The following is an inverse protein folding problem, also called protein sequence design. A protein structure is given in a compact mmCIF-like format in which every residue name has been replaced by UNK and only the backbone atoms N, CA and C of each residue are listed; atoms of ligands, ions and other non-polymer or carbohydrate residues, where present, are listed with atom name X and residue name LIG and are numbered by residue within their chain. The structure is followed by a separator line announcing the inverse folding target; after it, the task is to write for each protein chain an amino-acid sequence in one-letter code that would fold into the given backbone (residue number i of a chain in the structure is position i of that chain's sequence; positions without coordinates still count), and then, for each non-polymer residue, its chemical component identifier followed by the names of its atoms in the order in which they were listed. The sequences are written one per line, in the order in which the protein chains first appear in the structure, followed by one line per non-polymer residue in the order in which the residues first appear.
data_IF_625376784973
#
_entry.id   IF_625376784973
#
_cell.length_a   1.000
_cell.length_b   1.000
_cell.length_c   1.000
_cell.angle_alpha   90.00
_cell.angle_beta   90.00
_cell.angle_gamma   90.00
#
_symmetry.space_group_name_H-M   'P 1'
#
loop_
_entity.id
_entity.type
_entity.pdbx_description
1 polymer ?
#
# COMPACT_ATOMS: atom_id res chain seq x y z
N UNK A 1 9.08 -9.19 25.14
CA UNK A 1 8.91 -8.91 23.55
C UNK A 1 10.76 -8.66 23.35
N UNK A 2 10.74 -8.90 22.22
CA UNK A 2 12.50 -9.06 22.05
C UNK A 2 11.95 -7.90 21.02
N UNK A 3 13.26 -7.01 20.88
CA UNK A 3 13.94 -6.30 19.84
C UNK A 3 14.97 -6.36 18.26
N UNK A 4 14.18 -7.74 18.16
CA UNK A 4 15.01 -8.73 17.19
C UNK A 4 13.75 -9.23 16.17
N UNK A 5 14.11 -9.88 14.83
CA UNK A 5 13.93 -10.50 13.93
C UNK A 5 13.93 -11.95 13.89
N UNK A 6 13.26 -13.00 13.79
CA UNK A 6 13.87 -14.19 13.90
C UNK A 6 13.01 -14.95 12.01
N UNK A 7 13.42 -15.84 11.92
CA UNK A 7 12.70 -16.95 10.67
C UNK A 7 11.38 -16.80 11.21
N UNK A 8 11.09 -17.33 12.53
CA UNK A 8 9.58 -17.59 12.56
C UNK A 8 7.80 -16.27 12.53
N UNK A 9 8.90 -15.23 13.23
CA UNK A 9 8.46 -13.67 12.70
C UNK A 9 7.88 -13.99 11.44
N UNK A 10 8.54 -14.44 9.97
CA UNK A 10 7.97 -14.10 8.60
C UNK A 10 7.21 -15.68 8.53
N UNK A 11 7.37 -16.70 9.02
CA UNK A 11 6.35 -18.04 8.92
C UNK A 11 5.22 -17.48 9.54
N UNK A 12 5.65 -16.72 10.75
CA UNK A 12 3.35 -16.25 11.00
C UNK A 12 2.93 -15.12 10.25
N UNK A 13 3.47 -14.18 9.50
CA UNK A 13 3.38 -13.63 8.56
C UNK A 13 2.40 -14.18 7.03
N UNK A 14 3.13 -15.65 7.17
CA UNK A 14 2.63 -16.09 5.53
C UNK A 14 1.07 -16.39 5.03
N UNK A 15 0.39 -16.40 5.81
CA UNK A 15 -1.44 -15.95 5.88
C UNK A 15 -1.78 -15.29 5.83
N UNK A 16 -0.90 -13.98 6.23
CA UNK A 16 -1.56 -12.27 5.84
C UNK A 16 -0.30 -12.03 4.79
N UNK A 17 0.55 -12.28 4.26
CA UNK A 17 1.60 -12.13 3.54
C UNK A 17 1.47 -10.71 2.40
N UNK A 18 -0.26 -11.04 2.41
CA UNK A 18 -0.68 -10.12 1.37
C UNK A 18 -0.59 -8.75 1.96
N UNK A 19 -1.96 -8.78 3.05
CA UNK A 19 -2.42 -7.49 4.47
C UNK A 19 -0.78 -7.41 4.51
N UNK A 20 -0.12 -7.95 5.01
CA UNK A 20 1.06 -7.21 5.54
C UNK A 20 2.44 -7.63 4.96
N UNK A 21 2.31 -6.60 3.81
CA UNK A 21 3.62 -7.23 2.91
C UNK A 21 4.78 -6.20 2.94
N UNK A 22 3.86 -4.85 3.43
CA UNK A 22 5.04 -3.74 4.01
C UNK A 22 5.55 -3.72 5.14
N UNK A 23 4.56 -4.69 6.20
CA UNK A 23 5.26 -5.13 7.27
C UNK A 23 6.55 -6.34 7.30
N UNK A 24 6.52 -7.24 6.38
CA UNK A 24 7.09 -8.33 5.70
C UNK A 24 8.40 -7.75 5.11
N UNK A 25 8.16 -6.80 4.60
CA UNK A 25 9.47 -5.61 3.52
C UNK A 25 10.29 -5.15 4.91
N UNK A 26 9.47 -4.57 6.02
CA UNK A 26 10.04 -3.79 6.89
C UNK A 26 11.02 -4.80 7.89
N UNK A 27 10.51 -5.49 8.09
CA UNK A 27 11.52 -6.79 8.78
C UNK A 27 12.74 -7.15 7.99
N UNK A 28 12.54 -7.48 6.86
CA UNK A 28 13.72 -7.58 5.93
C UNK A 28 14.86 -6.53 6.09
N UNK A 29 14.70 -5.28 6.37
CA UNK A 29 15.35 -4.36 6.48
C UNK A 29 16.26 -3.59 7.55
N UNK A 30 16.29 -2.14 7.89
CA UNK A 30 16.65 -1.23 8.81
C UNK A 30 15.12 -0.43 9.87
N UNK A 31 15.38 -1.53 10.48
CA UNK A 31 14.02 -0.02 11.49
C UNK A 31 14.19 -0.24 12.57
N UNK A 32 13.65 1.53 12.97
CA UNK A 32 13.73 2.46 14.32
C UNK A 32 13.05 1.55 15.48
N UNK A 33 11.91 0.87 15.23
CA UNK A 33 11.44 0.23 16.27
C UNK A 33 11.25 -1.36 15.88
N UNK A 34 11.44 -2.05 16.87
CA UNK A 34 10.99 -3.72 17.13
C UNK A 34 10.13 -4.63 18.27
N UNK A 35 9.43 -4.70 18.24
CA UNK A 35 9.05 -5.92 19.55
C UNK A 35 7.86 -7.41 18.51
N UNK A 36 8.25 -7.83 19.28
CA UNK A 36 8.03 -9.24 18.84
C UNK A 36 8.32 -9.87 19.77
N UNK A 37 7.20 -11.15 20.24
CA UNK A 37 6.83 -12.37 21.18
C UNK A 37 7.42 -13.47 20.31
N UNK A 38 7.68 -13.52 19.04
CA UNK A 38 7.64 -14.64 18.23
C UNK A 38 6.67 -15.76 17.68
N UNK A 39 5.69 -15.25 18.30
CA UNK A 39 4.11 -16.44 18.44
C UNK A 39 2.85 -15.57 17.56
N UNK A 40 2.43 -14.00 18.68
CA UNK A 40 1.22 -13.38 17.71
C UNK A 40 1.43 -11.95 17.84
N UNK A 41 1.84 -11.49 18.51
CA UNK A 41 2.53 -10.01 18.42
C UNK A 41 3.93 -9.77 17.89
N UNK A 42 3.87 -8.70 16.58
CA UNK A 42 4.73 -8.41 15.33
C UNK A 42 4.22 -7.16 15.37
N UNK A 43 5.31 -6.01 16.01
CA UNK A 43 5.35 -4.54 15.91
C UNK A 43 6.66 -3.99 15.72
N UNK A 44 6.70 -3.25 14.37
CA UNK A 44 7.43 -2.19 13.44
C UNK A 44 7.59 -1.25 13.54
N UNK A 45 8.45 -0.06 13.37
CA UNK A 45 8.54 0.71 12.94
C UNK A 45 9.71 1.29 12.25
N UNK A 46 9.56 1.27 10.97
CA UNK A 46 10.74 2.24 9.93
C UNK A 46 11.64 3.60 10.13
N UNK A 47 10.67 4.18 10.17
CA UNK A 47 10.88 5.79 10.76
C UNK A 47 9.40 6.52 10.55
N UNK A 48 9.82 7.52 11.34
CA UNK A 48 8.93 8.80 10.49
C UNK A 48 8.89 9.45 8.92
N UNK A 49 7.69 9.75 8.54
CA UNK A 49 6.43 9.59 8.71
C UNK A 49 5.73 8.48 8.94
N UNK A 50 6.23 7.43 8.49
CA UNK A 50 6.04 5.93 7.82
C UNK A 50 4.96 5.57 9.45
N UNK A 51 4.06 4.92 9.05
CA UNK A 51 3.36 4.00 10.13
C UNK A 51 4.21 3.05 10.80
N UNK A 52 3.49 2.81 12.03
CA UNK A 52 4.04 1.78 12.73
C UNK A 52 2.96 0.34 11.90
N UNK A 53 3.45 -0.47 12.17
CA UNK A 53 2.76 -2.04 11.87
C UNK A 53 2.69 -2.59 12.80
N UNK A 54 0.96 -3.40 13.14
CA UNK A 54 1.11 -3.98 14.14
C UNK A 54 0.16 -5.42 13.59
N UNK A 55 1.01 -6.21 13.78
CA UNK A 55 0.41 -7.72 12.95
C UNK A 55 0.01 -8.56 14.69
N UNK A 56 -1.27 -9.17 14.77
CA UNK A 56 -1.78 -9.81 15.46
C UNK A 56 -2.48 -10.90 14.52
N UNK A 57 -2.79 -12.03 14.97
CA UNK A 57 -3.59 -13.19 14.22
C UNK A 57 -5.10 -13.21 14.64
N UNK A 58 -5.98 -13.61 13.73
CA UNK A 58 -7.15 -13.12 14.20
C UNK A 58 -7.95 -13.81 14.98
N UNK A 59 -7.18 -14.60 15.74
CA UNK A 59 -7.52 -15.13 17.20
C UNK A 59 -6.85 -14.43 18.20
N UNK A 60 -6.29 -13.52 18.38
CA UNK A 60 -5.82 -12.69 19.41
C UNK A 60 -6.48 -12.15 20.80
N UNK A 61 -6.10 -12.53 21.71
CA UNK A 61 -6.64 -12.54 22.81
C UNK A 61 -6.92 -11.13 23.58
N UNK A 62 -8.01 -10.83 24.10
CA UNK A 62 -7.34 -9.30 25.40
C UNK A 62 -6.22 -9.59 26.01
N UNK A 63 -5.97 -9.94 26.39
CA UNK A 63 -4.55 -9.87 27.34
C UNK A 63 -3.72 -9.80 26.15
N UNK A 64 -3.42 -10.33 24.47
CA UNK A 64 -2.60 -9.88 23.68
C UNK A 64 -2.57 -8.62 23.39
N UNK A 65 -3.88 -8.14 23.48
CA UNK A 65 -4.27 -6.81 22.86
C UNK A 65 -4.29 -5.77 23.56
N UNK A 66 -4.63 -6.06 24.94
CA UNK A 66 -3.50 -5.31 26.34
C UNK A 66 -2.16 -4.95 26.03
N UNK A 67 -1.27 -6.17 25.87
CA UNK A 67 0.10 -6.52 25.71
C UNK A 67 0.49 -5.58 24.46
N UNK A 68 0.08 -5.46 23.30
CA UNK A 68 0.25 -4.30 22.17
C UNK A 68 0.06 -2.57 22.81
N UNK A 69 -1.17 -2.63 23.44
CA UNK A 69 -1.64 -1.44 24.06
C UNK A 69 -0.46 -0.70 24.97
N UNK A 70 0.30 -2.12 25.88
CA UNK A 70 1.23 -1.36 26.62
C UNK A 70 2.61 -1.02 26.22
N UNK A 71 2.62 -2.10 25.62
CA UNK A 71 4.20 -1.35 24.71
C UNK A 71 3.91 0.10 23.78
N UNK A 72 2.67 0.22 23.13
CA UNK A 72 2.50 1.40 22.63
C UNK A 72 2.26 2.64 23.43
N UNK A 73 2.42 2.01 24.31
CA UNK A 73 2.19 3.67 25.78
C UNK A 73 3.77 3.58 26.14
N UNK A 74 4.43 2.57 26.47
CA UNK A 74 5.62 2.84 27.13
C UNK A 74 6.97 3.68 26.23
N UNK A 75 6.14 3.41 25.31
CA UNK A 75 7.57 3.86 23.53
C UNK A 75 6.89 5.13 23.37
N UNK A 76 6.11 5.53 23.81
CA UNK A 76 5.32 7.22 23.71
C UNK A 76 4.57 7.09 21.69
N UNK A 77 4.54 5.90 21.81
CA UNK A 77 3.86 5.75 20.38
C UNK A 77 2.16 6.53 20.21
N UNK A 78 1.12 6.31 21.21
CA UNK A 78 0.23 6.76 21.53
C UNK A 78 0.00 8.38 21.48
N UNK A 79 0.52 9.01 20.69
CA UNK A 79 0.66 10.37 20.16
C UNK A 79 0.36 11.21 18.93
N UNK A 80 -0.45 12.14 18.14
CA UNK A 80 -0.39 12.70 17.38
C UNK A 80 0.52 12.16 16.24
N UNK A 81 1.66 12.07 16.48
CA UNK A 81 2.92 11.58 15.44
C UNK A 81 2.65 10.88 14.96
N UNK A 82 2.26 9.83 15.06
CA UNK A 82 2.63 8.59 14.84
C UNK A 82 0.93 7.89 14.37
N UNK A 83 1.22 7.13 13.23
CA UNK A 83 -0.06 6.30 12.98
C UNK A 83 0.12 4.47 13.24
N UNK A 84 -0.70 3.99 13.19
CA UNK A 84 -0.65 3.00 13.23
C UNK A 84 -1.87 1.68 11.50
N UNK A 85 -0.50 1.28 11.42
CA UNK A 85 -1.72 -0.09 10.33
C UNK A 85 -1.78 -1.32 10.87
N UNK A 86 -3.40 -2.14 11.00
CA UNK A 86 -3.58 -3.08 12.03
C UNK A 86 -4.82 -3.55 11.34
N UNK A 87 -5.49 -4.68 11.94
CA UNK A 87 -6.74 -5.30 11.75
C UNK A 87 -8.23 -4.81 12.55
N UNK A 88 -8.56 -4.52 12.09
CA UNK A 88 -9.79 -4.00 12.65
C UNK A 88 -10.28 -4.47 14.21
N UNK A 89 -10.48 -5.74 14.91
CA UNK A 89 -10.51 -6.59 16.15
C UNK A 89 -9.41 -5.88 16.71
N UNK A 90 -8.35 -5.36 16.75
CA UNK A 90 -7.21 -5.03 17.40
C UNK A 90 -7.32 -3.29 17.53
N UNK A 91 -7.93 -2.55 15.93
CA UNK A 91 -8.22 -1.32 16.42
C UNK A 91 -9.40 -0.98 17.37
N UNK A 92 -10.28 -1.50 17.02
CA UNK A 92 -11.66 -0.96 17.69
C UNK A 92 -11.05 -1.61 19.25
N UNK A 93 -10.07 -2.57 20.03
CA UNK A 93 -9.58 -2.68 21.14
C UNK A 93 -8.94 -1.39 21.75
N UNK A 94 -7.79 -1.13 20.96
CA UNK A 94 -6.95 0.08 21.26
C UNK A 94 -7.57 1.77 20.89
N UNK A 95 -8.84 1.78 20.60
CA UNK A 95 -9.96 2.88 20.47
C UNK A 95 -10.75 2.68 22.12
N UNK A 96 -11.18 1.72 22.45
CA UNK A 96 -11.28 1.16 23.35
C UNK A 96 -10.90 2.10 24.60
N UNK A 97 -9.14 1.00 25.16
CA UNK A 97 -8.54 0.88 25.03
C UNK A 97 -8.19 2.41 25.59
N UNK A 98 -7.77 3.04 24.97
CA UNK A 98 -6.88 4.48 24.82
C UNK A 98 -8.30 5.67 25.36
N UNK A 99 -9.63 5.31 25.04
CA UNK A 99 -10.01 6.52 25.68
C UNK A 99 -10.34 5.74 26.98
N UNK A 100 -10.23 4.77 27.45
CA UNK A 100 -10.18 4.72 29.23
C UNK A 100 -9.21 5.80 29.95
N UNK A 101 -7.58 5.80 28.74
CA UNK A 101 -6.90 6.38 29.53
C UNK A 101 -7.29 7.83 29.21
N UNK A 102 -8.07 8.57 28.90
CA UNK A 102 -8.05 10.19 28.33
C UNK A 102 -7.56 10.64 27.07
N UNK A 103 -6.82 9.10 26.12
CA UNK A 103 -6.50 9.34 24.53
C UNK A 103 -7.12 9.00 23.82
N UNK A 104 -7.04 10.00 22.95
CA UNK A 104 -8.17 9.50 21.65
C UNK A 104 -7.25 9.12 20.60
N UNK A 105 -7.79 7.82 19.94
CA UNK A 105 -7.51 7.21 18.70
C UNK A 105 -8.85 7.41 17.47
N UNK A 106 -8.43 7.55 16.40
CA UNK A 106 -9.30 7.71 15.05
C UNK A 106 -8.92 6.47 14.33
N UNK A 107 -9.61 6.25 13.99
CA UNK A 107 -9.71 5.51 12.28
C UNK A 107 -9.78 6.85 11.81
N UNK A 108 -8.41 6.27 10.70
CA UNK A 108 -7.99 7.42 9.66
C UNK A 108 -8.79 7.10 8.10
N UNK A 109 -8.25 5.95 7.79
CA UNK A 109 -8.09 5.09 6.58
C UNK A 109 -8.39 3.63 6.64
N UNK A 110 -9.40 3.68 6.17
CA UNK A 110 -9.56 1.41 5.23
C UNK A 110 -8.95 1.05 4.44
N UNK A 111 -8.40 -0.07 4.65
CA UNK A 111 -7.25 -0.17 3.40
C UNK A 111 -8.10 -2.09 2.76
N UNK A 112 -8.00 -2.29 1.53
CA UNK A 112 -8.27 -3.53 1.14
C UNK A 112 -7.01 -4.03 0.77
N UNK A 113 -6.52 -4.89 0.77
CA UNK A 113 -4.78 -5.80 0.38
C UNK A 113 -5.42 -7.19 -0.64
N UNK A 114 -5.20 -6.65 -1.90
CA UNK A 114 -5.11 -7.43 -2.92
C UNK A 114 -4.16 -8.18 -3.63
N UNK A 115 -3.96 -9.77 -3.87
CA UNK A 115 -3.65 -9.82 -4.88
C UNK A 115 -4.41 -10.07 -6.33
N UNK A 116 -3.48 -10.58 -7.26
CA UNK A 116 -3.88 -10.93 -8.72
C UNK A 116 -3.12 -12.56 -9.06
N UNK A 117 -3.83 -13.41 -8.97
CA UNK A 117 -3.20 -14.80 -9.02
C UNK A 117 -2.86 -14.93 -10.64
N UNK A 118 -3.96 -14.55 -10.94
CA UNK A 118 -4.60 -14.75 -12.97
C UNK A 118 -5.33 -13.43 -13.52
N UNK A 119 -4.26 -12.95 -14.16
CA UNK A 119 -4.57 -11.07 -14.49
C UNK A 119 -6.05 -11.51 -15.80
N UNK A 120 -7.34 -10.98 -15.60
CA UNK A 120 -7.88 -10.98 -16.59
C UNK A 120 -8.23 -10.04 -17.65
N UNK A 121 -7.95 -10.45 -19.43
CA UNK A 121 -8.09 -9.26 -19.90
C UNK A 121 -8.82 -8.25 -19.90
N UNK A 122 -9.39 -7.02 -19.98
CA UNK A 122 -10.52 -6.40 -19.98
C UNK A 122 -11.27 -6.53 -21.27
N UNK A 123 -12.50 -6.67 -20.98
CA UNK A 123 -13.86 -7.06 -22.75
C UNK A 123 -13.51 -5.91 -23.58
N UNK A 124 -13.50 -6.03 -24.87
CA UNK A 124 -13.46 -5.61 -26.00
C UNK A 124 -14.56 -4.13 -25.69
N UNK A 125 -15.42 -3.73 -25.13
CA UNK A 125 -15.79 -2.63 -24.38
C UNK A 125 -15.35 -2.04 -23.82
N UNK A 126 -14.60 -1.89 -22.86
CA UNK A 126 -13.30 -1.92 -22.31
C UNK A 126 -11.83 -1.83 -22.21
N UNK A 127 -11.96 -1.65 -23.40
CA UNK A 127 -10.50 -1.26 -24.20
C UNK A 127 -10.26 0.10 -24.48
N UNK A 128 -9.18 0.76 -23.57
CA UNK A 128 -9.03 2.18 -24.08
C UNK A 128 -7.95 2.09 -24.85
N UNK A 129 -9.02 4.04 -25.14
CA UNK A 129 -8.08 4.48 -26.51
C UNK A 129 -6.43 4.74 -26.21
N UNK A 130 -5.37 4.60 -27.44
CA UNK A 130 -4.19 5.18 -26.88
C UNK A 130 -3.47 3.93 -26.70
N UNK A 131 -2.15 4.19 -26.12
CA UNK A 131 -0.95 3.09 -26.02
C UNK A 131 -0.61 3.24 -24.41
N UNK A 132 0.01 1.95 -24.33
CA UNK A 132 0.32 1.83 -23.00
C UNK A 132 2.19 1.41 -23.18
N UNK A 133 3.12 1.92 -22.18
CA UNK A 133 4.74 2.17 -22.69
C UNK A 133 5.17 2.39 -20.97
N UNK A 134 6.61 1.45 -21.06
CA UNK A 134 7.32 2.02 -19.72
C UNK A 134 7.78 3.49 -20.04
N UNK A 135 7.56 4.27 -18.91
CA UNK A 135 8.04 5.40 -18.64
C UNK A 135 9.45 5.71 -18.88
N UNK A 136 10.06 6.83 -18.96
CA UNK A 136 11.50 7.32 -19.57
C UNK A 136 11.94 8.38 -18.70
N UNK A 137 12.86 8.36 -18.61
CA UNK A 137 13.45 9.96 -18.75
C UNK A 137 13.02 11.11 -19.47
N UNK A 138 12.70 11.24 -20.45
CA UNK A 138 11.33 12.00 -21.94
C UNK A 138 10.43 12.42 -21.10
N UNK A 139 9.54 11.32 -20.32
CA UNK A 139 8.62 11.31 -19.66
C UNK A 139 8.20 12.41 -18.26
N UNK A 140 9.75 12.80 -18.03
CA UNK A 140 10.11 13.33 -16.13
C UNK A 140 8.50 14.22 -16.02
N UNK A 141 8.51 15.48 -16.59
CA UNK A 141 7.78 16.18 -16.51
C UNK A 141 6.46 16.11 -16.22
N UNK A 142 5.84 15.11 -17.60
CA UNK A 142 3.97 14.68 -17.69
C UNK A 142 4.01 13.61 -16.16
N UNK A 143 5.18 13.14 -15.69
CA UNK A 143 5.32 11.82 -14.54
C UNK A 143 4.83 12.86 -13.33
N UNK A 144 5.92 13.78 -13.25
CA UNK A 144 6.04 14.46 -11.93
C UNK A 144 4.39 15.36 -11.48
N UNK A 145 3.85 15.74 -13.11
CA UNK A 145 2.65 16.44 -13.12
C UNK A 145 1.55 15.60 -12.50
N UNK A 146 1.39 14.19 -13.23
CA UNK A 146 1.09 13.32 -12.60
C UNK A 146 1.17 12.54 -11.38
N UNK A 147 2.19 12.89 -10.86
CA UNK A 147 2.41 12.76 -9.14
C UNK A 147 2.13 13.26 -8.21
N UNK A 148 2.26 14.81 -8.53
CA UNK A 148 1.52 16.25 -7.94
C UNK A 148 0.33 15.95 -7.96
N UNK A 149 -0.38 15.47 -8.95
CA UNK A 149 -2.26 15.97 -8.94
C UNK A 149 -2.97 14.39 -7.74
N UNK A 150 -2.05 13.04 -8.19
CA UNK A 150 -2.26 11.95 -7.61
C UNK A 150 -2.03 12.87 -5.67
N UNK A 151 -0.54 13.14 -5.61
CA UNK A 151 -0.68 13.59 -3.88
C UNK A 151 -1.55 14.84 -3.44
N UNK A 152 -2.29 15.43 -4.01
CA UNK A 152 -2.85 16.81 -4.03
C UNK A 152 -4.33 16.23 -3.86
N UNK A 153 -4.71 15.29 -4.86
CA UNK A 153 -6.14 14.63 -4.74
C UNK A 153 -6.21 13.92 -3.24
N UNK A 154 -5.03 13.31 -3.11
CA UNK A 154 -5.37 12.18 -1.99
C UNK A 154 -4.98 13.50 -0.77
N UNK A 155 -4.50 14.37 -0.31
CA UNK A 155 -4.26 15.24 0.36
C UNK A 155 -2.79 14.51 1.35
N UNK A 156 -2.31 14.02 0.10
CA UNK A 156 -0.61 13.10 1.19
C UNK A 156 0.57 13.66 0.59
N UNK A 157 1.48 13.59 1.72
CA UNK A 157 2.84 13.68 1.05
C UNK A 157 3.00 15.36 0.00
N UNK A 158 2.62 16.21 0.20
CA UNK A 158 3.01 17.69 -0.59
C UNK A 158 3.95 17.52 -0.57
N UNK A 159 4.91 17.88 -2.05
CA UNK A 159 6.08 18.31 -1.75
C UNK A 159 6.66 19.13 -2.99
N UNK A 160 7.61 20.38 -2.60
CA UNK A 160 7.82 20.72 -3.45
C UNK A 160 8.07 20.07 -4.96
N UNK A 161 8.42 20.90 -6.09
CA UNK A 161 8.51 20.32 -7.25
C UNK A 161 10.10 20.02 -7.53
N UNK A 162 10.47 20.41 -6.60
CA UNK A 162 12.48 20.15 -6.59
C UNK A 162 12.38 18.81 -5.93
N UNK A 163 11.60 18.21 -5.24
CA UNK A 163 11.48 16.74 -4.09
C UNK A 163 10.65 15.83 -5.71
N UNK A 164 9.75 16.69 -6.00
CA UNK A 164 9.46 15.55 -6.99
C UNK A 164 10.19 15.54 -8.29
N UNK A 165 10.71 16.17 -8.46
CA UNK A 165 11.97 15.95 -9.44
C UNK A 165 12.81 14.74 -9.05
N UNK A 166 13.57 15.30 -7.92
CA UNK A 166 14.18 13.78 -7.29
C UNK A 166 13.78 12.63 -7.21
N UNK A 167 12.45 12.33 -6.66
CA UNK A 167 12.04 11.81 -6.59
C UNK A 167 11.73 10.76 -8.17
N UNK A 168 11.01 11.68 -8.96
CA UNK A 168 10.78 10.79 -10.07
C UNK A 168 12.03 10.53 -10.93
N UNK A 169 12.86 11.29 -11.16
CA UNK A 169 14.24 10.79 -11.86
C UNK A 169 14.82 9.49 -11.41
N UNK A 170 15.02 9.32 -9.87
CA UNK A 170 14.91 8.08 -9.46
C UNK A 170 14.12 6.99 -9.32
N UNK A 171 13.04 7.39 -9.47
CA UNK A 171 11.41 6.20 -10.09
C UNK A 171 11.89 6.02 -11.45
N UNK A 172 12.47 6.57 -12.07
CA UNK A 172 12.58 6.26 -13.99
C UNK A 172 13.50 5.66 -13.87
N UNK A 173 14.48 5.52 -13.23
CA UNK A 173 15.99 5.34 -13.39
C UNK A 173 15.82 3.81 -12.73
N UNK A 174 15.34 3.67 -11.45
CA UNK A 174 15.21 2.00 -10.66
C UNK A 174 14.07 1.30 -10.57
N UNK A 175 12.83 2.10 -11.11
CA UNK A 175 11.69 1.53 -10.99
C UNK A 175 11.06 1.21 -11.80
N UNK A 176 9.78 0.40 -11.80
CA UNK A 176 9.45 -0.11 -12.91
C UNK A 176 7.99 0.95 -12.84
N UNK A 177 8.08 1.88 -13.86
CA UNK A 177 6.95 2.76 -13.84
C UNK A 177 6.52 2.85 -15.75
N UNK A 178 4.83 2.91 -15.46
CA UNK A 178 4.16 2.42 -16.56
C UNK A 178 3.57 3.73 -16.56
N UNK A 179 2.98 4.45 -18.05
CA UNK A 179 2.00 4.83 -18.42
C UNK A 179 1.28 4.88 -19.19
N UNK A 180 0.19 5.21 -19.86
CA UNK A 180 -0.84 5.44 -20.75
C UNK A 180 -1.29 6.57 -21.23
N UNK A 181 -0.73 7.00 -22.54
CA UNK A 181 -1.20 7.87 -23.69
C UNK A 181 -1.91 7.76 -24.19
N UNK A 182 -3.33 8.77 -24.56
CA UNK A 182 -4.62 8.59 -24.95
C UNK A 182 -4.22 8.55 -26.62
N UNK A 183 -5.17 8.53 -27.46
CA UNK A 183 -5.00 8.90 -28.91
C UNK A 183 -4.58 9.92 -29.42
N UNK A 184 -4.35 10.59 -28.38
CA UNK A 184 -4.05 12.14 -28.70
C UNK A 184 -2.20 12.14 -28.91
N UNK A 185 -1.77 11.19 -28.10
CA UNK A 185 -0.35 10.96 -27.49
C UNK A 185 -0.36 11.54 -26.19
N UNK A 186 -1.30 12.17 -25.10
CA UNK A 186 -1.17 12.76 -24.07
C UNK A 186 -1.13 11.91 -22.86
N UNK A 187 0.15 11.59 -22.25
CA UNK A 187 -0.42 10.85 -21.14
C UNK A 187 -0.99 11.38 -20.05
N UNK A 188 -1.78 9.92 -19.75
CA UNK A 188 -3.66 10.50 -18.92
C UNK A 188 -3.58 9.06 -17.74
N UNK A 189 -2.78 8.58 -17.43
CA UNK A 189 -2.84 7.70 -16.42
C UNK A 189 -1.40 7.02 -16.19
N UNK A 190 -0.89 6.89 -15.30
CA UNK A 190 0.53 6.18 -14.45
C UNK A 190 0.27 5.36 -13.64
N UNK A 191 1.10 4.11 -13.21
CA UNK A 191 1.25 3.11 -11.85
C UNK A 191 2.53 2.83 -11.98
N UNK A 192 2.79 2.39 -11.04
CA UNK A 192 4.41 1.79 -10.93
C UNK A 192 4.40 0.59 -9.82
N UNK A 193 5.22 -0.53 -9.89
CA UNK A 193 5.37 -1.63 -8.90
C UNK A 193 6.59 -1.71 -8.61
N UNK A 194 6.79 -2.46 -6.99
CA UNK A 194 8.13 -2.63 -6.46
C UNK A 194 8.19 -4.17 -6.16
N UNK A 195 9.11 -4.56 -6.30
CA UNK A 195 9.26 -5.87 -6.36
C UNK A 195 9.96 -6.46 -4.68
N UNK A 196 9.29 -7.40 -3.89
CA UNK A 196 9.87 -7.98 -2.62
C UNK A 196 9.63 -9.29 -2.70
N UNK A 197 11.23 -10.48 -3.04
CA UNK A 197 10.48 -11.22 -2.83
C UNK A 197 9.68 -12.30 -3.99
N UNK A 198 8.63 -12.77 -4.05
CA UNK A 198 8.00 -13.40 -5.14
C UNK A 198 7.15 -12.27 -5.20
N UNK A 199 6.90 -11.43 -4.68
CA UNK A 199 5.86 -10.50 -4.86
C UNK A 199 6.08 -8.79 -5.56
N UNK A 200 4.49 -8.39 -6.24
CA UNK A 200 5.34 -7.00 -6.75
C UNK A 200 3.56 -5.99 -6.45
N UNK A 201 4.51 -5.26 -5.75
CA UNK A 201 3.38 -4.27 -5.17
C UNK A 201 3.08 -3.35 -6.31
N UNK A 202 1.70 -2.90 -6.74
CA UNK A 202 1.55 -1.78 -7.51
C UNK A 202 1.16 -1.04 -6.75
N UNK A 203 1.28 0.83 -6.74
CA UNK A 203 0.93 1.64 -5.78
C UNK A 203 1.16 2.64 -7.11
N UNK A 204 1.05 3.78 -6.96
CA UNK A 204 0.52 5.33 -7.65
C UNK A 204 -0.28 4.64 -8.82
N UNK A 205 -1.34 4.19 -8.65
CA UNK A 205 -2.29 4.10 -9.80
C UNK A 205 -3.14 5.52 -9.88
N UNK A 206 -2.57 6.46 -10.94
CA UNK A 206 -4.00 7.56 -10.94
C UNK A 206 -4.12 7.84 -12.84
N UNK A 207 -5.25 8.17 -12.71
CA UNK A 207 -5.80 8.38 -14.26
C UNK A 207 -6.17 9.86 -13.79
N UNK A 208 -5.71 10.87 -14.47
CA UNK A 208 -6.13 12.58 -14.11
C UNK A 208 -7.45 12.86 -14.27
N UNK A 209 -8.32 13.54 -13.57
CA UNK A 209 -9.72 13.54 -13.62
C UNK A 209 -10.34 13.92 -14.64
N UNK A 210 -10.10 14.31 -15.81
CA UNK A 210 -11.13 14.77 -16.79
C UNK A 210 -10.48 13.51 -17.99
N UNK A 211 -9.68 12.70 -17.58
CA UNK A 211 -9.57 11.37 -18.53
C UNK A 211 -10.27 10.15 -17.84
N UNK A 212 -10.86 10.42 -16.41
CA UNK A 212 -11.62 9.21 -15.73
C UNK A 212 -12.65 8.25 -16.81
N UNK A 213 -13.16 7.19 -16.12
CA UNK A 213 -14.25 6.55 -16.71
C UNK A 213 -13.96 6.27 -18.46
N UNK A 214 -12.61 6.28 -18.78
CA UNK A 214 -12.53 5.77 -20.05
C UNK A 214 -11.60 4.26 -19.53
N UNK A 215 -11.42 3.54 -18.87
CA UNK A 215 -11.06 2.76 -18.99
C UNK A 215 -9.24 2.16 -18.68
N UNK A 216 -8.41 3.44 -18.72
CA UNK A 216 -7.51 4.02 -18.39
C UNK A 216 -6.75 3.31 -17.69
N UNK A 217 -7.14 3.66 -16.07
CA UNK A 217 -6.69 2.47 -15.02
C UNK A 217 -6.74 1.16 -15.26
N UNK A 218 -7.59 0.58 -15.95
CA UNK A 218 -7.97 -1.01 -15.73
C UNK A 218 -7.19 -1.16 -16.62
N UNK A 219 -7.24 -0.85 -18.03
CA UNK A 219 -6.20 -1.61 -19.10
C UNK A 219 -4.42 -1.01 -18.55
N UNK A 220 -4.62 0.20 -17.82
CA UNK A 220 -3.13 -0.06 -17.16
C UNK A 220 -2.59 -0.93 -16.43
N UNK A 221 -4.08 -1.08 -15.32
CA UNK A 221 -3.11 -2.16 -14.06
C UNK A 221 -3.31 -3.59 -14.89
N UNK A 222 -4.17 -3.70 -15.74
CA UNK A 222 -3.82 -5.56 -16.94
C UNK A 222 -2.78 -5.45 -17.32
N UNK A 223 -2.25 -4.82 -18.23
CA UNK A 223 -1.02 -4.65 -18.73
C UNK A 223 0.16 -5.10 -17.99
N UNK A 224 0.22 -3.69 -16.40
CA UNK A 224 1.14 -4.51 -15.46
C UNK A 224 1.40 -5.09 -15.06
N UNK A 225 0.11 -5.97 -14.39
CA UNK A 225 0.05 -7.65 -13.61
C UNK A 225 -0.18 -8.08 -14.75
N UNK A 226 -0.61 -8.53 -16.06
CA UNK A 226 0.39 -8.83 -17.01
C UNK A 226 1.72 -8.86 -16.71
N UNK A 227 2.76 -8.27 -17.29
CA UNK A 227 4.26 -7.80 -16.91
C UNK A 227 4.59 -8.67 -15.84
N UNK A 228 4.07 -8.35 -14.65
CA UNK A 228 4.66 -9.09 -12.82
C UNK A 228 4.32 -10.45 -13.41
N UNK A 229 3.21 -10.80 -13.50
CA UNK A 229 3.16 -12.60 -13.84
C UNK A 229 3.41 -13.42 -14.89
N UNK A 230 4.17 -12.23 -15.85
CA UNK A 230 5.06 -13.36 -16.83
C UNK A 230 6.55 -12.73 -16.77
N UNK A 231 6.65 -12.56 -15.26
CA UNK A 231 7.87 -12.46 -14.62
C UNK A 231 7.93 -13.83 -13.20
N UNK A 232 6.88 -14.58 -13.65
CA UNK A 232 6.64 -14.70 -12.49
C UNK A 232 6.71 -14.96 -10.56
N UNK A 233 6.26 -13.23 -10.92
CA UNK A 233 6.06 -12.93 -9.81
C UNK A 233 4.45 -12.68 -9.42
N UNK A 234 3.77 -12.72 -8.48
CA UNK A 234 2.58 -12.07 -7.83
C UNK A 234 2.26 -10.78 -7.93
N UNK A 235 1.33 -10.04 -8.66
CA UNK A 235 0.66 -8.96 -8.55
C UNK A 235 0.01 -8.71 -7.18
N UNK A 236 0.15 -8.07 -6.61
CA UNK A 236 -0.35 -6.96 -5.69
C UNK A 236 -0.88 -5.63 -5.26
N UNK A 237 -1.51 -5.31 -4.76
CA UNK A 237 -2.16 -3.71 -4.61
C UNK A 237 -2.60 -3.74 -3.09
N UNK A 238 -2.48 -2.12 -2.26
CA UNK A 238 -3.14 -1.69 -1.38
C UNK A 238 -4.23 -0.71 -2.18
N UNK A 239 -5.62 -0.43 -1.62
CA UNK A 239 -6.64 0.49 -1.99
C UNK A 239 -7.09 0.92 -1.17
N UNK A 240 -7.60 1.96 -1.17
CA UNK A 240 -8.99 2.91 0.15
C UNK A 240 -10.20 1.85 0.14
N UNK A 241 -10.33 1.45 1.11
CA UNK A 241 -11.78 -0.08 0.99
C UNK A 241 -12.91 1.04 0.78
N UNK A 242 -13.00 2.58 0.95
CA UNK A 242 -14.01 3.47 0.88
C UNK A 242 -14.51 3.84 -0.76
N UNK A 243 -13.18 3.70 -1.75
CA UNK A 243 -12.97 3.92 -2.79
C UNK A 243 -13.81 2.92 -4.04
N UNK A 244 -15.10 2.51 -4.19
CA UNK A 244 -16.03 1.68 -4.79
C UNK A 244 -15.26 1.72 -6.21
N UNK A 245 -14.73 2.75 -7.00
CA UNK A 245 -14.41 2.91 -7.87
C UNK A 245 -13.39 2.08 -8.56
N UNK A 246 -12.29 1.77 -7.33
CA UNK A 246 -10.92 1.66 -7.71
C UNK A 246 -11.21 0.17 -7.30
N UNK A 247 -11.92 -0.50 -6.41
CA UNK A 247 -11.88 -1.47 -5.95
C UNK A 247 -12.45 -2.72 -6.92
N UNK A 248 -13.75 -2.30 -7.47
CA UNK A 248 -14.52 -2.32 -8.40
C UNK A 248 -13.85 -2.46 -9.87
N UNK A 249 -12.64 -1.69 -10.14
CA UNK A 249 -11.46 -1.52 -11.09
C UNK A 249 -10.88 -2.78 -11.51
N UNK A 250 -9.61 -3.28 -10.08
CA UNK A 250 -9.43 -4.31 -9.48
C UNK A 250 -10.28 -5.14 -9.66
N UNK A 251 -11.05 -5.75 -9.34
CA UNK A 251 -11.91 -6.97 -9.44
C UNK A 251 -12.02 -7.59 -10.58
N UNK A 252 -12.37 -6.22 -11.54
CA UNK A 252 -12.71 -6.89 -12.86
C UNK A 252 -11.39 -7.47 -13.68
N UNK A 253 -10.35 -6.97 -13.50
CA UNK A 253 -8.96 -7.26 -13.78
C UNK A 253 -8.37 -8.61 -13.38
N UNK A 254 -9.05 -9.24 -12.27
CA UNK A 254 -8.84 -10.37 -11.46
C UNK A 254 -7.95 -10.79 -10.65
N UNK A 255 -8.24 -9.51 -9.68
CA UNK A 255 -7.81 -9.21 -8.02
C UNK A 255 -8.54 -9.38 -7.22
N UNK A 256 -7.91 -10.18 -6.25
CA UNK A 256 -8.96 -11.02 -4.93
C UNK A 256 -8.81 -9.98 -3.62
N UNK A 257 -9.54 -10.32 -2.89
CA UNK A 257 -9.28 -9.46 -1.98
C UNK A 257 -9.13 -10.52 -0.66
N UNK A 258 -7.44 -10.31 0.11
CA UNK A 258 -6.92 -11.06 0.81
C UNK A 258 -6.88 -10.77 2.01
N UNK A 259 -7.17 -9.42 2.68
CA UNK A 259 -7.32 -8.36 3.92
C UNK A 259 -7.69 -7.71 4.56
N UNK A 260 -8.20 -6.94 5.46
CA UNK A 260 -8.75 -5.97 5.41
C UNK A 260 -7.86 -5.74 6.83
N UNK A 261 -7.20 -4.00 6.43
CA UNK A 261 -6.64 -2.99 7.43
C UNK A 261 -7.19 -2.08 7.69
N UNK A 262 -6.95 -0.96 8.47
CA UNK A 262 -7.15 0.21 9.17
C UNK A 262 -5.60 0.92 9.57
N UNK A 263 -5.75 2.04 9.27
CA UNK A 263 -5.13 3.51 9.92
C UNK A 263 -5.56 4.18 11.10
N UNK A 264 -4.96 3.95 12.12
CA UNK A 264 -5.54 4.73 12.96
C UNK A 264 -4.56 6.26 13.11
N UNK A 265 -4.95 7.06 14.28
CA UNK A 265 -3.97 8.01 14.69
C UNK A 265 -5.12 8.68 15.75
#
# INVERSE_FOLDING_TARGET
MDSFVTEKDFELLQNDKYTFFVLGRILKGECNFIASDHNKIIICHSCKPFPLWIWTPDNVSQQEMETVYQILLENNFLTSEYTFNLKYDLATFLISRASKDGKTLLLKKNMFAYDCPSPIEPADLQKADGTFSKATIADLDDFIDLWDWFHTELKIDMKTREEYCKDAEYSLKNDNVFLWKNSQGKIVACCRYNVNGTIASIGLVYTHSDFRRKHYAQNLVYQVAKIISDQELTPMLYTDADYIASNSCYEKIGFILRGKLCTLR
#
